data_IF_451866923227
#
_entry.id   IF_451866923227
#
_cell.length_a   1.000
_cell.length_b   1.000
_cell.length_c   1.000
_cell.angle_alpha   90.00
_cell.angle_beta   90.00
_cell.angle_gamma   90.00
#
_symmetry.space_group_name_H-M   'P 1'
#
loop_
_entity.id
_entity.type
_entity.pdbx_description
1 polymer ?
#
# COMPACT_ATOMS: atom_id res chain seq x y z
N UNK A 1 -45.36 -1.08 -16.33
CA UNK A 1 -44.20 0.26 -16.72
C UNK A 1 -43.38 -0.36 -14.74
N UNK A 2 -41.78 -0.41 -14.86
CA UNK A 2 -40.97 -0.62 -13.93
C UNK A 2 -40.34 1.03 -13.98
N UNK A 3 -40.73 1.17 -12.49
CA UNK A 3 -39.95 2.42 -12.34
C UNK A 3 -38.50 2.36 -12.83
N UNK A 4 -37.90 3.30 -13.16
CA UNK A 4 -36.38 3.05 -13.13
C UNK A 4 -35.82 3.48 -11.96
N UNK A 5 -35.10 2.72 -11.72
CA UNK A 5 -34.26 2.27 -10.34
C UNK A 5 -33.22 3.65 -10.48
N UNK A 6 -33.28 4.02 -9.14
CA UNK A 6 -32.78 5.29 -8.63
C UNK A 6 -30.95 4.93 -9.27
N UNK A 7 -30.62 5.82 -10.04
CA UNK A 7 -29.16 5.42 -9.83
C UNK A 7 -28.19 5.87 -8.16
N UNK A 8 -27.61 4.99 -7.88
CA UNK A 8 -26.89 4.53 -6.73
C UNK A 8 -25.99 5.93 -6.73
N UNK A 9 -26.17 6.32 -5.53
CA UNK A 9 -24.84 7.81 -5.26
C UNK A 9 -23.25 6.53 -4.97
N UNK A 10 -22.79 7.64 -5.46
CA UNK A 10 -21.07 6.76 -5.54
C UNK A 10 -20.57 7.20 -4.17
N UNK A 11 -19.43 6.53 -3.70
CA UNK A 11 -18.94 6.79 -2.84
C UNK A 11 -18.45 7.66 -2.34
N UNK A 12 -18.85 8.52 -0.86
CA UNK A 12 -18.48 9.87 -0.53
C UNK A 12 -16.88 9.57 -0.02
N UNK A 13 -16.38 10.91 0.65
CA UNK A 13 -15.03 11.06 1.93
C UNK A 13 -15.57 9.69 2.79
N UNK A 14 -16.82 10.01 3.45
CA UNK A 14 -17.03 9.22 4.60
C UNK A 14 -16.75 7.80 4.68
N UNK A 15 -17.09 7.24 3.29
CA UNK A 15 -17.21 5.63 3.43
C UNK A 15 -15.63 5.69 2.73
N UNK A 16 -15.21 6.28 1.98
CA UNK A 16 -13.36 5.89 2.01
C UNK A 16 -12.67 6.18 3.31
N UNK A 17 -12.65 7.05 4.39
CA UNK A 17 -12.00 7.28 5.69
C UNK A 17 -12.52 5.97 6.37
N UNK A 18 -14.03 5.36 6.39
CA UNK A 18 -14.20 4.06 7.13
C UNK A 18 -13.40 2.88 6.46
N UNK A 19 -13.47 3.14 5.26
CA UNK A 19 -12.69 1.87 4.55
C UNK A 19 -11.27 1.84 5.41
N UNK A 20 -10.70 3.27 5.08
CA UNK A 20 -9.07 3.05 4.95
C UNK A 20 -9.01 3.02 7.16
N UNK A 21 -9.97 3.30 7.85
CA UNK A 21 -9.87 3.08 9.39
C UNK A 21 -10.12 1.33 9.26
N UNK A 22 -10.85 0.37 8.64
CA UNK A 22 -10.53 -0.71 8.59
C UNK A 22 -9.70 -1.37 8.16
N UNK A 23 -8.78 -1.24 7.25
CA UNK A 23 -7.70 -1.59 6.62
C UNK A 23 -6.95 -1.74 7.59
N UNK A 24 -6.60 -0.49 8.21
CA UNK A 24 -5.75 0.27 9.01
C UNK A 24 -5.84 -1.19 10.34
N UNK A 25 -7.32 -1.13 11.14
CA UNK A 25 -7.24 -2.18 11.64
C UNK A 25 -7.13 -3.49 11.50
N UNK A 26 -7.21 -3.69 10.18
CA UNK A 26 -6.70 -5.13 9.78
C UNK A 26 -5.36 -5.31 9.76
N UNK A 27 -4.96 -4.34 9.45
CA UNK A 27 -3.54 -4.68 9.35
C UNK A 27 -2.74 -4.45 10.43
N UNK A 28 -3.58 -2.83 11.51
CA UNK A 28 -2.45 -3.67 12.66
C UNK A 28 -2.75 -5.04 13.48
N UNK A 29 -3.59 -5.12 13.32
CA UNK A 29 -3.85 -7.03 13.94
C UNK A 29 -3.47 -7.88 13.30
N UNK A 30 -2.98 -7.87 11.80
CA UNK A 30 -1.83 -8.39 11.53
C UNK A 30 -1.01 -8.48 11.32
N UNK A 31 -0.76 -7.32 12.17
CA UNK A 31 1.00 -7.15 12.39
C UNK A 31 1.49 -7.38 13.86
N UNK A 32 0.41 -7.50 14.21
CA UNK A 32 0.20 -7.52 15.62
C UNK A 32 0.42 -8.93 15.82
N UNK A 33 -0.20 -9.59 15.32
CA UNK A 33 -0.53 -10.89 15.21
C UNK A 33 0.64 -12.12 14.35
N UNK A 34 1.08 -11.30 13.20
CA UNK A 34 2.56 -11.69 12.93
C UNK A 34 3.65 -11.29 13.45
N UNK A 35 3.53 -10.33 14.28
CA UNK A 35 4.87 -9.91 15.64
C UNK A 35 5.01 -11.57 16.40
N UNK A 36 4.08 -11.65 17.26
CA UNK A 36 3.92 -12.53 18.25
C UNK A 36 3.93 -14.17 17.63
N UNK A 37 3.41 -14.36 16.37
CA UNK A 37 3.47 -15.75 15.70
C UNK A 37 5.20 -15.96 15.15
N UNK A 38 6.01 -14.70 14.42
CA UNK A 38 6.82 -14.87 14.36
C UNK A 38 7.97 -15.56 14.93
N UNK A 39 7.75 -15.15 16.57
CA UNK A 39 8.51 -16.10 17.14
C UNK A 39 8.71 -17.35 17.86
N UNK A 40 7.54 -18.01 17.20
CA UNK A 40 7.20 -19.63 17.73
C UNK A 40 7.98 -20.12 16.54
N UNK A 41 8.76 -21.14 16.81
CA UNK A 41 9.80 -21.57 16.51
C UNK A 41 9.42 -22.66 15.43
N UNK A 42 9.88 -23.26 14.05
CA UNK A 42 9.15 -24.01 13.55
C UNK A 42 8.30 -24.01 12.28
N UNK A 43 8.05 -25.06 11.79
CA UNK A 43 7.71 -24.51 10.11
C UNK A 43 6.32 -24.42 10.50
N UNK A 44 5.53 -24.38 11.62
CA UNK A 44 4.16 -23.88 11.89
C UNK A 44 3.81 -22.58 12.25
N UNK A 45 4.90 -21.81 12.65
CA UNK A 45 4.61 -20.57 13.31
C UNK A 45 4.89 -19.65 12.15
N UNK A 46 6.29 -20.15 11.02
CA UNK A 46 5.58 -19.60 9.96
C UNK A 46 4.40 -19.65 8.66
N UNK A 47 3.99 -20.92 8.80
CA UNK A 47 2.76 -21.43 7.83
C UNK A 47 1.74 -20.45 8.96
N UNK A 48 1.76 -20.13 9.99
CA UNK A 48 0.46 -19.32 10.61
C UNK A 48 0.55 -18.18 10.57
N UNK A 49 2.39 -17.36 9.97
CA UNK A 49 2.47 -16.11 9.83
C UNK A 49 2.11 -15.78 8.51
N UNK A 50 2.42 -16.52 8.14
CA UNK A 50 2.40 -16.70 5.93
C UNK A 50 0.13 -16.44 6.08
N UNK A 51 -0.28 -17.56 6.57
CA UNK A 51 -1.82 -17.49 6.63
C UNK A 51 -2.10 -16.01 7.05
N UNK A 52 -1.86 -15.78 8.31
CA UNK A 52 -2.29 -14.48 8.99
C UNK A 52 -2.00 -12.98 7.88
N UNK A 53 -0.83 -13.11 7.13
CA UNK A 53 -0.37 -11.93 6.46
C UNK A 53 -1.37 -12.01 5.21
N UNK A 54 -1.54 -13.29 4.45
CA UNK A 54 -2.09 -13.41 3.17
C UNK A 54 -3.58 -13.16 3.78
N UNK A 55 -4.37 -13.81 4.38
CA UNK A 55 -5.73 -13.09 4.97
C UNK A 55 -6.21 -11.82 5.19
N UNK A 56 -5.16 -10.89 5.77
CA UNK A 56 -5.17 -9.48 5.92
C UNK A 56 -4.94 -8.87 4.39
N UNK A 57 -4.13 -9.42 3.83
CA UNK A 57 -3.86 -8.98 2.23
C UNK A 57 -4.77 -9.18 1.30
N UNK A 58 -5.97 -10.69 1.32
CA UNK A 58 -7.12 -10.85 0.98
C UNK A 58 -8.19 -9.74 1.38
N UNK A 59 -8.08 -9.71 2.20
CA UNK A 59 -9.90 -8.64 3.17
C UNK A 59 -8.94 -7.16 2.22
N UNK A 60 -8.00 -6.60 2.22
CA UNK A 60 -7.68 -5.33 2.45
C UNK A 60 -7.68 -5.17 0.53
N UNK A 61 -7.73 -5.92 -0.42
CA UNK A 61 -7.66 -6.44 -2.21
C UNK A 61 -9.02 -5.91 -2.53
N UNK A 62 -9.99 -6.94 -1.29
CA UNK A 62 -11.89 -7.34 -1.58
C UNK A 62 -12.03 -5.66 -1.04
N UNK A 63 -11.39 -5.32 0.33
CA UNK A 63 -12.49 -3.84 0.18
C UNK A 63 -11.62 -2.54 -1.09
N UNK A 64 -10.50 -2.83 -1.67
CA UNK A 64 -10.11 -1.88 -2.77
C UNK A 64 -10.91 -2.61 -3.72
N UNK A 65 -11.12 -3.85 -4.49
CA UNK A 65 -12.31 -3.81 -5.48
C UNK A 65 -13.95 -3.47 -5.15
N UNK A 66 -14.10 -3.38 -3.54
CA UNK A 66 -16.06 -2.65 -3.37
C UNK A 66 -15.28 -1.70 -3.32
N UNK A 67 -14.68 -0.65 -3.32
CA UNK A 67 -14.20 0.48 -3.55
C UNK A 67 -14.15 1.10 -4.88
N UNK A 68 -13.76 0.67 -5.58
CA UNK A 68 -13.37 0.65 -6.68
C UNK A 68 -14.61 0.63 -7.73
N UNK A 69 -15.65 -0.53 -7.29
CA UNK A 69 -17.20 -0.40 -7.44
C UNK A 69 -17.76 0.58 -7.44
N UNK A 70 -17.62 1.48 -5.97
CA UNK A 70 -18.51 2.41 -5.49
C UNK A 70 -18.01 3.82 -5.68
N UNK A 71 -16.79 3.95 -6.34
CA UNK A 71 -16.78 5.48 -7.05
C UNK A 71 -17.17 5.94 -8.48
N UNK A 72 -17.23 7.43 -8.57
CA UNK A 72 -17.73 7.52 -9.84
C UNK A 72 -16.24 7.65 -11.24
N UNK A 73 -16.75 8.03 -11.91
CA UNK A 73 -15.82 7.75 -13.26
C UNK A 73 -14.86 8.64 -13.56
N UNK A 74 -14.81 10.26 -12.68
CA UNK A 74 -13.89 11.29 -12.55
C UNK A 74 -13.11 10.76 -11.39
N UNK A 75 -13.16 10.18 -10.48
CA UNK A 75 -12.01 9.31 -8.91
C UNK A 75 -11.70 8.85 -10.21
N UNK A 76 -11.79 7.34 -10.92
CA UNK A 76 -11.53 6.40 -11.51
C UNK A 76 -10.34 6.91 -12.29
N UNK A 77 -10.64 7.92 -13.03
CA UNK A 77 -9.35 8.69 -14.06
C UNK A 77 -8.67 8.95 -12.99
N UNK A 78 -8.29 9.81 -12.46
CA UNK A 78 -7.97 10.61 -11.31
C UNK A 78 -6.70 9.15 -10.75
N UNK A 79 -7.35 8.72 -10.17
CA UNK A 79 -6.40 7.04 -9.78
C UNK A 79 -5.84 6.65 -11.01
N UNK A 80 -6.45 6.35 -12.20
CA UNK A 80 -5.25 5.84 -13.25
C UNK A 80 -4.32 6.97 -13.30
N UNK A 81 -4.71 8.37 -13.65
CA UNK A 81 -3.79 8.96 -14.03
C UNK A 81 -2.28 9.14 -12.94
N UNK A 82 -2.94 9.19 -11.61
CA UNK A 82 -2.20 9.18 -10.28
C UNK A 82 -1.36 8.39 -10.14
N UNK A 83 -1.79 7.06 -10.43
CA UNK A 83 -0.85 5.25 -10.54
C UNK A 83 0.12 5.76 -11.57
N UNK A 84 -0.32 5.65 -12.80
CA UNK A 84 0.47 6.23 -14.27
C UNK A 84 1.39 7.21 -14.15
N UNK A 85 1.17 8.25 -13.66
CA UNK A 85 2.35 9.48 -13.80
C UNK A 85 2.99 8.97 -12.24
N UNK A 86 2.10 9.47 -11.17
CA UNK A 86 2.96 9.87 -10.10
C UNK A 86 3.48 8.69 -9.75
N UNK A 87 3.12 7.55 -9.13
CA UNK A 87 3.09 6.02 -8.61
C UNK A 87 4.72 5.53 -9.52
N UNK A 88 4.23 5.34 -10.89
CA UNK A 88 5.56 4.70 -11.97
C UNK A 88 6.84 6.33 -11.69
N UNK A 89 6.46 7.33 -11.92
CA UNK A 89 7.34 8.29 -11.77
C UNK A 89 8.02 7.90 -10.19
N UNK A 90 7.27 8.18 -8.71
CA UNK A 90 7.91 8.04 -7.49
C UNK A 90 8.68 6.76 -7.46
N UNK A 91 8.10 5.67 -8.13
CA UNK A 91 9.16 4.27 -8.07
C UNK A 91 10.33 4.51 -9.32
N UNK A 92 10.32 4.79 -10.09
CA UNK A 92 11.29 5.23 -10.29
C UNK A 92 12.51 5.73 -9.62
N UNK A 93 12.17 7.09 -9.22
CA UNK A 93 13.12 7.97 -8.14
C UNK A 93 13.55 6.87 -7.10
N UNK A 94 12.71 6.35 -6.50
CA UNK A 94 13.23 5.21 -5.40
C UNK A 94 14.04 4.59 -5.97
N UNK A 95 14.21 3.59 -7.17
CA UNK A 95 14.93 2.96 -7.49
C UNK A 95 16.07 3.66 -8.06
N UNK A 96 16.17 4.93 -8.73
CA UNK A 96 17.49 5.61 -8.68
C UNK A 96 18.15 5.45 -7.06
N UNK A 97 17.91 5.99 -6.47
CA UNK A 97 17.97 6.37 -5.13
C UNK A 97 18.97 5.02 -4.78
N UNK A 98 17.72 3.53 -4.63
CA UNK A 98 18.55 2.56 -4.06
C UNK A 98 19.89 1.84 -4.60
N UNK A 99 18.99 2.00 -6.10
CA UNK A 99 21.11 2.03 -7.19
C UNK A 99 21.88 3.18 -6.81
N UNK A 100 22.09 4.13 -6.46
CA UNK A 100 22.83 4.84 -6.29
C UNK A 100 23.37 4.74 -4.62
N UNK A 101 22.99 4.64 -4.03
CA UNK A 101 23.03 3.81 -2.55
C UNK A 101 24.02 2.61 -2.57
N UNK A 102 23.37 1.66 -3.65
CA UNK A 102 24.23 0.35 -4.05
C UNK A 102 25.38 0.24 -4.40
N UNK A 103 25.50 1.56 -4.88
CA UNK A 103 27.12 1.55 -5.87
C UNK A 103 27.70 2.16 -4.98
N UNK A 104 27.42 2.59 -3.72
CA UNK A 104 28.15 3.34 -2.97
C UNK A 104 28.40 2.85 -1.31
N UNK A 105 28.60 1.67 -1.18
CA UNK A 105 28.23 0.58 0.07
C UNK A 105 29.37 0.60 1.44
N UNK A 106 30.63 1.52 0.53
CA UNK A 106 31.41 1.56 1.17
C UNK A 106 31.53 3.15 2.43
N UNK A 107 30.46 3.78 2.03
CA UNK A 107 30.08 5.54 2.02
C UNK A 107 28.90 5.42 3.92
N UNK A 108 28.17 3.76 3.39
CA UNK A 108 27.30 3.85 4.35
C UNK A 108 27.31 2.85 4.93
N UNK A 109 27.12 3.30 6.64
CA UNK A 109 26.77 2.23 7.61
C UNK A 109 25.59 1.93 7.62
N UNK A 110 25.00 1.02 7.90
CA UNK A 110 23.82 0.49 8.38
C UNK A 110 23.07 1.45 9.91
N UNK A 111 21.93 2.17 9.51
CA UNK A 111 21.15 2.65 10.63
C UNK A 111 21.44 1.88 12.23
N UNK A 112 20.93 0.43 12.02
CA UNK A 112 21.68 -0.45 13.01
C UNK A 112 22.65 -1.51 12.39
N UNK A 113 23.39 -1.63 13.21
CA UNK A 113 25.28 -2.54 13.37
C UNK A 113 24.33 -3.76 13.06
N UNK A 114 23.25 -4.08 13.96
CA UNK A 114 22.75 -5.46 13.61
C UNK A 114 21.65 -5.62 13.09
N UNK A 115 21.61 -4.81 11.95
CA UNK A 115 20.27 -5.34 11.01
C UNK A 115 20.49 -6.46 10.30
N UNK A 116 19.24 -7.79 10.08
CA UNK A 116 20.15 -8.34 9.61
C UNK A 116 19.40 -7.95 7.66
N UNK A 117 19.92 -9.78 7.15
CA UNK A 117 20.23 -9.35 5.80
C UNK A 117 18.30 -8.99 4.79
N UNK A 118 17.54 -10.04 6.04
CA UNK A 118 16.04 -9.41 5.43
C UNK A 118 15.25 -8.12 6.49
N UNK A 119 15.92 -7.50 6.96
CA UNK A 119 15.35 -6.14 7.48
C UNK A 119 15.71 -5.31 6.39
N UNK A 120 17.71 -5.45 5.82
CA UNK A 120 17.43 -4.54 4.99
C UNK A 120 17.13 -4.86 3.64
N UNK A 121 16.48 -5.52 3.16
CA UNK A 121 15.84 -6.19 1.96
C UNK A 121 13.96 -5.58 2.22
N UNK A 122 13.46 -5.66 3.63
CA UNK A 122 12.52 -5.19 3.61
C UNK A 122 12.34 -3.84 3.61
N UNK A 123 13.47 -2.94 4.28
CA UNK A 123 13.72 -1.82 4.38
C UNK A 123 14.28 -1.43 3.17
N UNK A 124 14.63 -1.80 1.83
CA UNK A 124 14.69 -1.28 0.27
C UNK A 124 13.30 -1.55 -0.06
N UNK A 125 12.30 -2.15 0.13
CA UNK A 125 11.27 -2.50 -0.71
C UNK A 125 10.20 -1.67 0.03
N UNK A 126 10.15 -1.53 1.02
CA UNK A 126 9.51 -0.17 2.01
C UNK A 126 9.86 1.31 1.63
N UNK A 127 10.85 1.54 1.48
CA UNK A 127 11.28 2.74 0.92
C UNK A 127 11.08 3.19 -0.73
N UNK A 128 10.85 1.72 -1.73
CA UNK A 128 10.34 1.98 -2.97
C UNK A 128 9.19 2.60 -2.77
N UNK A 129 8.09 1.31 -1.78
CA UNK A 129 6.67 1.81 -1.72
C UNK A 129 6.31 2.99 -1.45
N UNK A 130 7.05 3.51 -0.21
CA UNK A 130 7.15 5.22 0.24
C UNK A 130 7.23 6.37 -1.24
N UNK A 131 8.08 5.98 -1.76
CA UNK A 131 8.18 7.06 -3.00
C UNK A 131 7.13 6.79 -3.79
N UNK A 132 7.08 5.42 -4.42
CA UNK A 132 5.76 5.10 -5.09
C UNK A 132 3.94 6.07 -4.48
N UNK A 133 4.06 5.65 -3.42
CA UNK A 133 3.11 6.16 -2.72
C UNK A 133 2.77 7.81 -2.67
N UNK A 134 3.94 8.30 -2.40
CA UNK A 134 3.75 9.85 -2.58
C UNK A 134 3.95 10.57 -3.88
N UNK A 135 4.44 9.29 -5.05
CA UNK A 135 4.40 10.10 -6.28
C UNK A 135 2.83 9.79 -6.37
N UNK A 136 2.57 9.02 -5.85
CA UNK A 136 0.88 8.81 -6.30
C UNK A 136 0.19 9.92 -6.17
N UNK A 137 0.07 10.63 -4.63
CA UNK A 137 -0.58 11.21 -4.04
C UNK A 137 -0.16 12.82 -4.71
N UNK A 138 0.91 12.88 -4.42
CA UNK A 138 1.42 14.41 -5.30
C UNK A 138 0.75 14.20 -6.74
N UNK A 139 0.60 13.08 -7.63
CA UNK A 139 0.02 13.16 -8.92
C UNK A 139 -1.51 13.20 -8.60
N UNK A 140 -2.70 12.52 -7.82
CA UNK A 140 -3.76 12.56 -7.28
C UNK A 140 -4.58 13.97 -7.18
N UNK A 141 -3.45 14.86 -6.30
CA UNK A 141 -3.64 16.10 -5.56
C UNK A 141 -3.38 17.26 -6.86
N UNK A 142 -2.57 16.74 -7.87
CA UNK A 142 -2.42 17.74 -8.66
C UNK A 142 -3.45 17.86 -9.62
N UNK A 143 -3.88 16.27 -9.99
CA UNK A 143 -5.06 15.98 -10.97
C UNK A 143 -6.27 17.06 -10.27
N UNK A 144 -7.11 17.19 -9.11
CA UNK A 144 -8.14 17.50 -8.49
C UNK A 144 -8.10 18.97 -8.56
N UNK A 145 -6.93 19.29 -8.50
CA UNK A 145 -6.36 21.08 -8.35
C UNK A 145 -6.90 21.60 -10.00
N UNK A 146 -6.28 20.86 -11.06
CA UNK A 146 -6.86 21.18 -12.75
C UNK A 146 -7.88 20.82 -13.20
N UNK A 147 -8.83 20.12 -12.38
CA UNK A 147 -9.72 19.84 -12.86
C UNK A 147 -11.24 19.81 -11.92
#
# INVERSE_FOLDING_TARGET
MTSPARPKRPFGLGTFILMMIGVAVVGGVAGGGAAVLGDQPGPLGMALTLALIALAMAIAFAACIWWWRGIDEAAREAHKWAWWWGGSSGMALGAILMLTLSLRDEDISPLRADASAADLVSGGVFAILMFQMAGYGIAWAVWWLKH
#
